data_IF_613696567361
#
_entry.id   IF_613696567361
#
_cell.length_a   1.000
_cell.length_b   1.000
_cell.length_c   1.000
_cell.angle_alpha   90.00
_cell.angle_beta   90.00
_cell.angle_gamma   90.00
#
_symmetry.space_group_name_H-M   'P 1'
#
loop_
_entity.id
_entity.type
_entity.pdbx_description
1 polymer ?
#
# COMPACT_ATOMS: atom_id res chain seq x y z
N UNK A 1 15.05 0.63 9.14
CA UNK A 1 14.41 1.76 8.16
C UNK A 1 13.61 2.76 8.77
N UNK A 2 13.94 4.20 8.62
CA UNK A 2 13.25 5.40 9.79
C UNK A 2 12.97 6.15 8.08
N UNK A 3 11.51 5.65 8.05
CA UNK A 3 10.40 5.84 6.63
C UNK A 3 9.99 7.52 7.20
N UNK A 4 9.23 7.21 8.44
CA UNK A 4 8.71 8.36 8.96
C UNK A 4 9.49 9.72 9.41
N UNK A 5 8.75 10.69 9.34
CA UNK A 5 9.57 11.86 9.83
C UNK A 5 10.36 11.68 11.75
N UNK A 6 11.53 12.85 11.69
CA UNK A 6 12.16 12.06 12.92
C UNK A 6 11.48 13.67 13.71
N UNK A 7 10.33 14.09 13.45
CA UNK A 7 9.54 14.74 14.43
C UNK A 7 8.32 14.44 13.93
N UNK A 8 7.49 14.42 15.07
CA UNK A 8 6.02 13.45 14.18
C UNK A 8 5.31 14.99 14.60
N UNK A 9 4.55 14.94 13.45
CA UNK A 9 3.52 15.98 13.79
C UNK A 9 2.56 15.83 14.74
N UNK A 10 1.45 16.51 14.49
CA UNK A 10 -0.13 16.38 15.50
C UNK A 10 -0.92 15.35 14.69
N UNK A 11 -1.27 14.19 15.16
CA UNK A 11 -2.23 13.41 13.94
C UNK A 11 -3.86 14.18 13.40
N UNK A 12 -3.98 14.10 12.45
CA UNK A 12 -5.48 14.26 12.31
C UNK A 12 -6.93 13.97 13.04
N UNK A 13 -6.27 12.51 13.84
CA UNK A 13 -7.50 11.94 14.68
C UNK A 13 -7.11 12.79 15.99
N UNK A 14 -6.58 13.50 16.40
CA UNK A 14 -6.39 14.83 17.69
C UNK A 14 -5.10 14.15 18.84
N UNK A 15 -4.28 13.26 18.52
CA UNK A 15 -2.83 13.02 18.95
C UNK A 15 -2.15 13.56 18.48
N UNK A 16 -1.17 13.98 19.71
CA UNK A 16 -0.05 15.11 19.34
C UNK A 16 1.50 14.52 18.79
N UNK A 17 1.12 13.65 19.17
CA UNK A 17 2.54 12.60 18.14
C UNK A 17 1.99 12.01 16.69
N UNK A 18 2.09 12.10 15.78
CA UNK A 18 2.08 11.01 14.65
C UNK A 18 3.30 9.78 14.35
N UNK A 19 3.40 9.53 15.82
CA UNK A 19 4.39 8.24 15.66
C UNK A 19 4.49 6.88 14.88
N UNK A 20 5.55 5.94 14.76
CA UNK A 20 5.16 5.12 13.86
C UNK A 20 3.94 4.17 14.47
N UNK A 21 4.03 3.69 16.01
CA UNK A 21 3.00 2.83 16.61
C UNK A 21 1.43 3.68 16.95
N UNK A 22 1.44 4.85 16.63
CA UNK A 22 0.04 5.31 16.75
C UNK A 22 -0.26 5.28 15.45
N UNK A 23 0.04 5.58 13.98
CA UNK A 23 -0.24 5.85 12.45
C UNK A 23 -0.22 4.32 12.42
N UNK A 24 -0.12 3.22 12.90
CA UNK A 24 -0.14 1.86 12.48
C UNK A 24 -1.40 1.33 13.42
N UNK A 25 -1.78 1.89 14.00
CA UNK A 25 -3.39 1.62 15.31
C UNK A 25 -4.19 2.74 14.73
N UNK A 26 -3.95 4.05 14.40
CA UNK A 26 -4.82 4.86 14.37
C UNK A 26 -5.42 4.61 12.72
N UNK A 27 -4.77 4.25 11.48
CA UNK A 27 -5.20 3.49 10.57
C UNK A 27 -5.12 2.32 9.94
N UNK A 28 -5.28 1.63 11.09
CA UNK A 28 -5.89 0.54 11.28
C UNK A 28 -4.99 -0.41 10.40
N UNK A 29 -3.83 -0.40 10.40
CA UNK A 29 -2.96 -1.22 9.26
C UNK A 29 -2.83 -2.64 9.21
N UNK A 30 -3.20 -3.01 10.23
CA UNK A 30 -3.17 -4.71 10.17
C UNK A 30 -4.92 -4.87 9.81
N UNK A 31 -5.56 -4.35 9.93
CA UNK A 31 -7.15 -4.83 9.61
C UNK A 31 -7.09 -4.79 8.06
N UNK A 32 -7.07 -3.71 7.65
CA UNK A 32 -6.60 -3.06 5.86
C UNK A 32 -5.41 -4.56 5.69
N UNK A 33 -4.30 -4.70 5.80
CA UNK A 33 -3.65 -5.80 5.21
C UNK A 33 -3.56 -7.36 5.61
N UNK A 34 -4.83 -7.77 6.76
CA UNK A 34 -5.34 -8.89 7.00
C UNK A 34 -4.21 -9.26 7.65
N UNK A 35 -3.71 -8.89 8.48
CA UNK A 35 -2.64 -9.77 8.95
C UNK A 35 -2.88 -9.48 10.61
N UNK A 36 -2.03 -9.93 11.60
CA UNK A 36 -1.96 -10.36 13.04
C UNK A 36 -1.49 -8.53 13.64
N UNK A 37 -1.82 -8.39 14.28
CA UNK A 37 -1.75 -7.08 14.47
C UNK A 37 -0.33 -7.07 15.48
N UNK A 38 -0.20 -8.07 16.30
CA UNK A 38 1.39 -8.69 16.65
C UNK A 38 2.70 -8.95 15.53
N UNK A 39 2.12 -8.45 14.31
CA UNK A 39 3.03 -9.44 13.70
C UNK A 39 4.45 -8.45 13.34
N UNK A 40 5.31 -9.22 13.58
CA UNK A 40 6.72 -8.89 13.89
C UNK A 40 7.29 -8.24 12.30
N UNK A 41 8.23 -6.95 12.17
CA UNK A 41 8.01 -5.90 13.41
C UNK A 41 7.49 -5.41 13.25
N UNK A 42 6.42 -5.14 12.54
CA UNK A 42 4.95 -4.48 13.04
C UNK A 42 4.24 -4.95 11.67
N UNK A 43 2.83 -5.01 11.36
CA UNK A 43 2.10 -4.91 9.98
C UNK A 43 2.49 -4.66 9.03
N UNK A 44 3.19 -3.17 8.95
CA UNK A 44 3.15 -2.96 7.46
C UNK A 44 4.57 -3.08 6.57
N UNK A 45 5.62 -3.11 7.84
CA UNK A 45 6.84 -3.63 7.64
C UNK A 45 6.91 -4.84 7.11
N UNK A 46 6.05 -5.77 7.99
CA UNK A 46 6.03 -7.55 7.77
C UNK A 46 5.19 -7.27 6.12
N UNK A 47 4.75 -6.71 5.79
CA UNK A 47 3.76 -6.85 4.66
C UNK A 47 5.03 -6.28 3.22
N UNK A 48 5.57 -5.18 3.64
CA UNK A 48 6.68 -4.53 2.71
C UNK A 48 8.06 -5.51 2.71
N UNK A 49 8.24 -6.14 3.62
CA UNK A 49 9.61 -6.81 3.56
C UNK A 49 9.40 -8.58 2.63
N UNK A 50 7.91 -8.46 2.47
CA UNK A 50 7.49 -9.88 1.70
C UNK A 50 7.58 -9.27 0.19
N UNK A 51 7.79 -8.29 -0.31
CA UNK A 51 7.69 -7.46 -2.09
C UNK A 51 8.41 -8.54 -2.46
N UNK A 52 7.09 -8.45 -3.49
CA UNK A 52 8.13 -9.93 -4.46
C UNK A 52 9.56 -9.22 -5.62
N UNK A 53 10.35 -9.85 -5.63
CA UNK A 53 11.66 -9.28 -5.85
C UNK A 53 11.92 -9.40 -7.27
N UNK A 54 10.98 -10.31 -7.57
CA UNK A 54 10.65 -10.73 -9.17
C UNK A 54 9.43 -10.97 -9.65
N UNK A 55 8.59 -10.56 -11.01
CA UNK A 55 7.45 -10.68 -11.16
C UNK A 55 6.86 -12.01 -11.35
N UNK A 56 5.51 -12.17 -11.13
CA UNK A 56 4.57 -13.96 -10.93
C UNK A 56 5.36 -14.50 -12.28
N UNK A 57 5.31 -15.56 -12.26
CA UNK A 57 5.68 -16.39 -13.24
C UNK A 57 4.75 -17.30 -14.06
N UNK A 58 4.55 -16.81 -15.02
CA UNK A 58 2.92 -17.53 -16.05
C UNK A 58 2.88 -18.98 -15.96
N UNK A 59 3.55 -19.71 -15.15
CA UNK A 59 3.29 -21.28 -14.85
C UNK A 59 2.82 -21.88 -13.30
N UNK A 60 3.38 -20.68 -12.59
CA UNK A 60 2.84 -21.22 -10.85
C UNK A 60 1.68 -20.56 -10.71
N UNK A 61 0.86 -21.64 -10.46
CA UNK A 61 -0.68 -20.99 -9.92
C UNK A 61 -0.27 -20.97 -8.35
N UNK A 62 -0.07 -19.96 -8.21
CA UNK A 62 0.33 -19.06 -6.58
C UNK A 62 -0.50 -18.25 -6.87
N UNK A 63 -2.03 -18.55 -7.45
CA UNK A 63 -3.46 -17.61 -7.26
C UNK A 63 -3.30 -17.10 -6.16
N UNK A 64 -3.50 -17.60 -5.17
CA UNK A 64 -3.26 -16.80 -3.70
C UNK A 64 -1.96 -15.70 -3.32
N UNK A 65 -0.85 -15.95 -4.12
CA UNK A 65 0.36 -14.66 -3.56
C UNK A 65 -0.36 -13.82 -4.31
N UNK A 66 -0.87 -13.83 -5.64
CA UNK A 66 -1.25 -12.85 -6.83
C UNK A 66 -2.24 -12.48 -6.36
N UNK A 67 -3.61 -13.09 -5.74
CA UNK A 67 -4.63 -12.60 -5.56
C UNK A 67 -4.20 -11.30 -3.72
N UNK A 68 -3.13 -11.81 -3.63
CA UNK A 68 -2.98 -11.31 -1.86
C UNK A 68 -2.21 -10.04 -2.19
N UNK A 69 -1.67 -10.04 -3.54
CA UNK A 69 -0.89 -8.69 -4.06
C UNK A 69 -1.67 -7.55 -4.77
N UNK A 70 -2.74 -7.98 -5.30
CA UNK A 70 -4.24 -7.32 -5.76
C UNK A 70 -4.71 -6.63 -5.23
N UNK A 71 -5.20 -7.22 -3.68
CA UNK A 71 -5.13 -6.57 -2.55
C UNK A 71 -4.90 -5.69 -1.53
N UNK A 72 -3.17 -5.97 -1.34
CA UNK A 72 -2.34 -5.75 -0.33
C UNK A 72 -1.86 -4.45 -1.09
N UNK A 73 -1.50 -3.99 -2.45
CA UNK A 73 -0.94 -3.28 -3.05
C UNK A 73 -1.56 -1.84 -3.12
N UNK A 74 -3.02 -1.79 -3.49
CA UNK A 74 -3.74 -0.55 -3.25
C UNK A 74 -3.46 -0.32 -1.86
N UNK A 75 -3.87 -0.92 -1.07
CA UNK A 75 -4.08 -0.62 0.73
C UNK A 75 -2.71 -0.08 0.82
N UNK A 76 -1.95 -0.38 0.75
CA UNK A 76 0.17 -0.43 0.98
C UNK A 76 0.13 1.06 0.42
N UNK A 77 -0.03 1.75 -0.86
CA UNK A 77 -0.38 2.57 -1.53
C UNK A 77 -1.47 3.79 -1.02
N UNK A 78 -2.64 3.58 -0.54
CA UNK A 78 -3.55 4.75 0.93
C UNK A 78 -3.17 4.75 2.03
N UNK A 79 -2.49 3.43 2.86
CA UNK A 79 -1.87 3.77 4.12
C UNK A 79 -0.04 5.04 3.80
N UNK A 80 0.33 4.87 3.14
CA UNK A 80 1.28 5.48 2.77
C UNK A 80 0.99 6.96 2.48
N UNK A 81 -0.11 6.85 1.63
CA UNK A 81 -0.63 8.66 1.33
C UNK A 81 -1.58 8.98 2.39
N UNK A 82 -2.18 8.37 2.97
CA UNK A 82 -2.37 8.97 4.28
C UNK A 82 -1.72 9.14 5.21
N UNK A 83 -0.27 8.35 5.63
CA UNK A 83 0.62 8.90 6.32
C UNK A 83 1.44 10.08 6.19
N UNK A 84 1.89 10.35 5.01
CA UNK A 84 2.11 11.23 4.60
C UNK A 84 1.20 12.61 4.07
N UNK A 85 0.23 12.88 4.16
CA UNK A 85 -1.27 13.85 4.48
C UNK A 85 -0.97 14.08 6.30
N UNK A 86 -0.63 13.26 6.97
CA UNK A 86 -0.72 13.14 8.25
C UNK A 86 0.84 13.66 8.92
N UNK A 87 1.36 13.54 8.09
CA UNK A 87 2.93 13.97 8.52
C UNK A 87 3.30 15.03 7.60
N UNK A 88 2.68 15.87 6.36
CA UNK A 88 2.57 16.50 5.69
C UNK A 88 1.38 17.75 5.31
N UNK A 89 0.97 18.21 6.36
CA UNK A 89 -0.83 18.37 6.32
C UNK A 89 -0.85 19.73 5.57
N UNK A 90 0.58 20.43 5.30
CA UNK A 90 0.62 21.76 4.36
C UNK A 90 0.63 21.67 2.97
N UNK A 91 0.86 20.90 2.97
CA UNK A 91 1.57 19.75 1.14
C UNK A 91 0.22 19.74 0.27
N UNK A 92 0.28 20.04 -0.80
CA UNK A 92 -0.70 20.08 -1.59
C UNK A 92 0.08 18.47 -2.40
N UNK A 93 -1.06 17.82 -2.66
CA UNK A 93 -0.95 16.33 -3.16
C UNK A 93 -2.03 16.55 -4.18
N UNK A 94 -0.97 16.13 -5.56
CA UNK A 94 -1.67 16.54 -7.12
C UNK A 94 -1.08 15.02 -7.74
N UNK A 95 -1.89 15.25 -9.04
CA UNK A 95 -1.44 14.03 -10.52
C UNK A 95 -1.05 12.45 -9.12
N UNK A 96 -0.06 11.79 -9.83
CA UNK A 96 0.36 10.60 -9.64
C UNK A 96 0.35 10.31 -8.05
N UNK A 97 0.41 11.42 -7.18
CA UNK A 97 0.80 11.18 -5.70
C UNK A 97 -0.35 10.71 -5.27
N UNK A 98 -1.61 11.15 -5.76
CA UNK A 98 -3.03 10.71 -5.16
C UNK A 98 -3.46 9.20 -5.86
N UNK A 99 -2.59 8.63 -6.64
CA UNK A 99 -2.40 7.27 -7.03
C UNK A 99 -2.60 6.24 -6.52
N UNK A 100 -3.38 5.74 -5.65
CA UNK A 100 -3.14 4.58 -4.98
C UNK A 100 -4.32 3.21 -5.46
N UNK A 101 -4.39 3.52 -6.81
CA UNK A 101 -4.51 2.03 -7.56
C UNK A 101 -3.92 1.40 -7.46
N UNK A 102 -2.33 1.54 -7.31
CA UNK A 102 -1.53 0.92 -7.65
C UNK A 102 -1.13 -0.29 -8.78
N UNK A 103 -1.27 0.71 -9.67
CA UNK A 103 -1.58 0.16 -11.30
C UNK A 103 -0.30 -0.63 -12.04
N UNK A 104 0.66 0.39 -12.04
CA UNK A 104 2.01 0.07 -12.01
C UNK A 104 3.02 -0.89 -11.78
N UNK A 105 2.64 -1.26 -10.13
CA UNK A 105 3.18 -2.26 -9.51
C UNK A 105 2.37 -3.50 -10.21
N UNK A 106 1.29 -3.28 -10.29
CA UNK A 106 0.44 -4.52 -10.44
C UNK A 106 0.44 -5.20 -11.94
N UNK A 107 0.31 -3.94 -12.90
CA UNK A 107 1.29 -4.27 -14.25
C UNK A 107 2.07 -5.08 -14.25
N UNK A 108 2.98 -4.29 -13.58
CA UNK A 108 4.98 -5.22 -13.90
C UNK A 108 4.65 -6.48 -13.14
N UNK A 109 3.90 -7.30 -12.03
CA UNK A 109 3.79 -7.99 -11.47
C UNK A 109 3.01 -9.02 -12.34
N UNK A 110 2.14 -8.78 -12.65
CA UNK A 110 1.47 -9.64 -13.85
C UNK A 110 1.95 -9.96 -15.33
N UNK A 111 2.76 -9.12 -15.72
CA UNK A 111 2.92 -9.09 -17.23
C UNK A 111 4.22 -9.84 -17.36
N UNK A 112 5.22 -10.25 -16.08
CA UNK A 112 6.40 -10.91 -16.25
C UNK A 112 7.65 -9.41 -16.18
N UNK A 113 6.93 -8.59 -15.61
CA UNK A 113 8.20 -7.35 -16.05
C UNK A 113 7.93 -6.67 -17.56
N UNK A 114 7.35 -7.52 -18.44
CA UNK A 114 7.11 -6.28 -19.46
C UNK A 114 6.69 -5.70 -19.19
N UNK A 115 6.57 -4.50 -19.74
CA UNK A 115 5.04 -3.42 -20.10
C UNK A 115 4.18 -3.51 -20.70
N UNK A 116 2.88 -4.11 -20.33
CA UNK A 116 2.18 -3.76 -20.73
C UNK A 116 1.15 -3.10 -21.34
N UNK A 117 1.08 -2.92 -22.91
CA UNK A 117 0.33 -1.79 -23.54
C UNK A 117 -1.36 -2.01 -22.66
N UNK A 118 -1.44 -2.99 -22.52
CA UNK A 118 -3.08 -3.50 -22.34
C UNK A 118 -3.67 -3.34 -20.88
N UNK A 119 -4.20 -2.78 -20.24
CA UNK A 119 -5.32 -2.44 -19.61
C UNK A 119 -6.39 -2.97 -20.33
N UNK A 120 -7.36 -3.78 -19.29
CA UNK A 120 -8.64 -3.98 -19.49
C UNK A 120 -9.44 -3.19 -18.82
N UNK A 121 -9.90 -2.61 -19.75
CA UNK A 121 -11.38 -1.60 -19.59
C UNK A 121 -11.98 -2.28 -18.44
N UNK A 122 -11.84 -1.55 -17.12
CA UNK A 122 -13.34 -1.74 -16.25
C UNK A 122 -14.67 -2.31 -16.84
N UNK A 123 -15.14 -3.11 -16.86
CA UNK A 123 -16.27 -3.82 -17.39
C UNK A 123 -17.30 -2.67 -16.87
N UNK A 124 -17.75 -1.98 -17.12
CA UNK A 124 -19.20 -0.64 -16.96
C UNK A 124 -20.31 -2.15 -17.51
N UNK A 125 -20.81 -2.49 -16.03
CA UNK A 125 -22.19 -3.30 -16.07
C UNK A 125 -22.97 -2.29 -15.92
N UNK A 126 -23.52 -1.50 -17.25
CA UNK A 126 -24.94 -1.02 -17.36
C UNK A 126 -26.15 -2.81 -17.21
N UNK A 127 -26.64 -2.71 -16.58
CA UNK A 127 -28.17 -3.03 -16.93
C UNK A 127 -29.21 -1.54 -17.59
#
# INVERSE_FOLDING_TARGET
MGWLPGRPAPCSCGHPHASRNHLLSCLSVASRLDVAILTPPNPLDYVLNTLPSTPAKKNTANTHVVSRWSTWWPEISKILLEIDQICHPDETFTGDALGTSGSTFLNWYYTNGKPSLLLPQVLDVTE
#
